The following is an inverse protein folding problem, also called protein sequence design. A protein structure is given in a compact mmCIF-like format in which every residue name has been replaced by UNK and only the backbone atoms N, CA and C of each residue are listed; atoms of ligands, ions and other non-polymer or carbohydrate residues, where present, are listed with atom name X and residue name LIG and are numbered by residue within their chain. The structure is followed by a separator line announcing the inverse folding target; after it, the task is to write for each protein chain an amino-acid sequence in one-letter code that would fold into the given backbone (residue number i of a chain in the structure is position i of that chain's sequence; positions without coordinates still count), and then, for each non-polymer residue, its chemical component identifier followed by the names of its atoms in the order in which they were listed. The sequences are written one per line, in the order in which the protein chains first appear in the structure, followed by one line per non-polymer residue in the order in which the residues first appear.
data_IF_719947222260
#
_entry.id   IF_719947222260
#
_cell.length_a   1.000
_cell.length_b   1.000
_cell.length_c   1.000
_cell.angle_alpha   90.00
_cell.angle_beta   90.00
_cell.angle_gamma   90.00
#
_symmetry.space_group_name_H-M   'P 1'
#
loop_
_entity.id
_entity.type
_entity.pdbx_description
1 polymer ?
#
# COMPACT_ATOMS: atom_id res chain seq x y z
N UNK A 1 7.25 58.82 21.53
CA UNK A 1 7.96 57.75 20.81
C UNK A 1 8.38 56.40 21.99
N UNK A 2 8.49 55.06 22.39
CA UNK A 2 9.60 54.28 22.02
C UNK A 2 8.61 53.30 21.59
N UNK A 3 8.61 52.42 20.25
CA UNK A 3 8.78 51.37 19.32
C UNK A 3 8.72 50.10 20.35
N UNK A 4 7.91 49.18 20.20
CA UNK A 4 7.90 47.82 21.16
C UNK A 4 9.12 46.60 20.30
N UNK A 5 8.94 45.28 20.93
CA UNK A 5 9.82 44.22 20.35
C UNK A 5 8.34 42.98 20.56
N UNK A 6 7.68 42.79 19.65
CA UNK A 6 7.07 41.80 20.08
C UNK A 6 7.85 40.43 19.85
N UNK A 7 7.71 39.77 20.88
CA UNK A 7 8.57 38.53 21.00
C UNK A 7 7.32 37.42 19.66
N UNK A 8 8.16 36.94 18.69
CA UNK A 8 7.33 35.83 17.65
C UNK A 8 7.02 34.75 18.96
N UNK A 9 5.29 34.34 19.13
CA UNK A 9 5.23 33.11 19.74
C UNK A 9 5.25 31.91 19.19
N UNK A 10 6.26 31.06 19.49
CA UNK A 10 6.40 29.86 18.67
C UNK A 10 5.02 29.24 18.37
N UNK A 11 4.04 28.61 17.63
CA UNK A 11 2.94 28.20 17.27
C UNK A 11 2.96 26.63 17.76
N UNK A 12 2.74 26.72 18.80
CA UNK A 12 2.55 24.82 19.19
C UNK A 12 1.20 24.44 18.76
N UNK A 13 1.85 23.72 18.12
CA UNK A 13 0.59 22.60 16.71
C UNK A 13 0.18 21.70 17.49
N UNK A 14 -1.47 21.89 17.92
CA UNK A 14 -2.15 20.41 18.68
C UNK A 14 -2.12 19.20 18.03
N UNK A 15 -2.20 18.24 18.72
CA UNK A 15 -2.12 17.04 18.40
C UNK A 15 -2.80 16.32 17.08
N UNK A 16 -3.71 17.38 17.20
CA UNK A 16 -5.36 16.89 16.35
C UNK A 16 -4.77 17.75 15.36
N UNK A 17 -4.24 18.65 15.26
CA UNK A 17 -3.59 19.64 13.62
C UNK A 17 -2.00 18.46 13.10
N UNK A 18 -1.51 18.17 13.76
CA UNK A 18 -0.27 17.09 13.93
C UNK A 18 -0.64 16.21 12.97
N UNK A 19 -2.22 15.09 13.61
CA UNK A 19 -2.42 13.58 12.81
C UNK A 19 -3.20 14.56 11.68
N UNK A 20 -3.57 15.05 11.74
CA UNK A 20 -4.41 16.06 10.35
C UNK A 20 -3.10 15.83 9.37
N UNK A 21 -2.38 16.47 9.65
CA UNK A 21 -0.90 16.77 8.66
C UNK A 21 -0.19 15.62 8.06
N UNK A 22 0.32 14.18 9.37
CA UNK A 22 0.26 13.54 9.12
C UNK A 22 -0.36 12.76 7.86
N UNK A 23 -1.91 12.38 8.55
CA UNK A 23 -2.95 11.76 7.68
C UNK A 23 -2.60 12.36 6.09
N UNK A 24 -2.50 13.42 6.31
CA UNK A 24 -2.12 14.05 4.55
C UNK A 24 -1.16 13.78 3.89
N UNK A 25 0.32 13.97 4.91
CA UNK A 25 1.33 13.53 4.21
C UNK A 25 1.98 12.07 4.05
N UNK A 26 0.96 11.31 4.70
CA UNK A 26 1.79 9.41 4.62
C UNK A 26 0.62 9.18 3.54
N UNK A 27 -0.30 9.81 3.48
CA UNK A 27 -1.78 9.69 1.59
C UNK A 27 -0.83 10.09 0.43
N UNK A 28 -0.20 11.37 1.03
CA UNK A 28 0.57 11.95 -0.69
C UNK A 28 1.43 10.97 -0.89
N UNK A 29 2.35 9.91 0.03
CA UNK A 29 3.55 9.37 -0.23
C UNK A 29 2.96 7.84 -0.61
N UNK A 30 1.82 7.70 -0.28
CA UNK A 30 1.55 6.25 -0.71
C UNK A 30 1.09 6.26 -2.48
N UNK A 31 0.44 7.34 -2.36
CA UNK A 31 0.00 7.74 -4.16
C UNK A 31 0.76 7.81 -4.60
N UNK A 32 1.74 8.93 -3.97
CA UNK A 32 2.58 9.31 -5.30
C UNK A 32 3.71 7.99 -5.32
N UNK A 33 3.90 7.56 -4.43
CA UNK A 33 4.90 6.28 -4.62
C UNK A 33 4.82 5.17 -5.98
N UNK A 34 3.58 4.57 -5.85
CA UNK A 34 3.07 4.42 -6.81
C UNK A 34 2.77 5.01 -8.18
N UNK A 35 2.68 6.60 -8.19
CA UNK A 35 2.07 7.06 -9.50
C UNK A 35 3.07 7.17 -10.60
N UNK A 36 3.71 6.17 -11.31
CA UNK A 36 4.06 6.08 -12.52
C UNK A 36 5.29 4.69 -12.81
N UNK A 37 5.32 3.96 -11.44
CA UNK A 37 5.98 2.62 -11.82
C UNK A 37 5.26 1.88 -12.11
N UNK A 38 4.52 1.91 -13.55
CA UNK A 38 4.46 0.44 -14.47
C UNK A 38 5.50 -0.81 -13.92
N UNK A 39 5.80 -1.44 -13.32
CA UNK A 39 5.93 -2.54 -13.36
C UNK A 39 5.41 -3.17 -14.87
N UNK A 40 5.68 -4.04 -15.70
CA UNK A 40 5.11 -4.36 -17.05
C UNK A 40 3.78 -5.28 -16.60
N UNK A 41 3.15 -5.04 -15.90
CA UNK A 41 2.03 -6.18 -15.65
C UNK A 41 0.91 -6.39 -16.56
N UNK A 42 0.59 -6.69 -17.14
CA UNK A 42 -0.20 -6.56 -18.59
C UNK A 42 -1.31 -5.40 -18.07
N UNK A 43 -1.20 -4.69 -19.07
CA UNK A 43 -2.73 -3.54 -18.86
C UNK A 43 -3.47 -3.85 -18.90
N UNK A 44 -4.21 -5.82 -19.14
CA UNK A 44 -5.09 -6.21 -19.16
C UNK A 44 -4.95 -7.40 -18.47
N UNK A 45 -5.80 -7.56 -17.08
CA UNK A 45 -5.50 -8.35 -16.33
C UNK A 45 -6.53 -9.34 -16.56
N UNK A 46 -7.60 -9.21 -17.51
CA UNK A 46 -8.95 -10.27 -17.95
C UNK A 46 -8.39 -11.28 -19.15
N UNK A 47 -8.34 -12.01 -18.39
CA UNK A 47 -7.96 -14.34 -18.84
C UNK A 47 -6.76 -13.96 -18.95
N UNK A 48 -6.00 -12.97 -18.28
CA UNK A 48 -4.25 -13.58 -17.84
C UNK A 48 -4.20 -14.54 -17.05
N UNK A 49 -3.56 -15.02 -17.40
CA UNK A 49 -3.41 -16.76 -16.20
C UNK A 49 -1.91 -16.32 -15.26
N UNK A 50 -1.59 -15.87 -13.77
CA UNK A 50 -0.71 -16.01 -13.11
C UNK A 50 0.00 -17.28 -12.18
N UNK A 51 0.96 -17.45 -12.37
CA UNK A 51 1.67 -18.46 -11.29
C UNK A 51 2.43 -17.92 -10.59
N UNK A 52 1.98 -18.23 -9.12
CA UNK A 52 3.71 -17.62 -8.18
C UNK A 52 4.21 -19.37 -7.52
N UNK A 53 5.57 -18.96 -7.77
CA UNK A 53 6.41 -20.17 -7.06
C UNK A 53 6.55 -19.37 -5.82
N UNK A 54 5.90 -19.19 -5.18
CA UNK A 54 6.27 -18.77 -3.39
C UNK A 54 6.53 -19.51 -2.56
N UNK A 55 7.55 -20.20 -2.65
CA UNK A 55 8.49 -20.45 -1.16
C UNK A 55 7.72 -21.92 -0.49
N UNK A 56 8.52 -22.36 0.81
CA UNK A 56 8.50 -23.02 1.78
C UNK A 56 7.31 -22.71 2.56
N UNK A 57 6.37 -23.14 2.88
CA UNK A 57 5.60 -22.55 4.20
C UNK A 57 6.08 -23.73 5.03
N UNK A 58 5.90 -22.99 6.52
CA UNK A 58 6.51 -23.69 7.66
C UNK A 58 5.29 -24.45 8.53
N UNK A 59 4.36 -24.45 8.11
CA UNK A 59 2.42 -24.30 8.62
C UNK A 59 1.84 -24.52 7.37
N UNK A 60 1.02 -25.98 7.32
CA UNK A 60 0.42 -26.12 5.95
C UNK A 60 -0.96 -25.35 5.90
N UNK A 61 -1.68 -24.42 6.86
CA UNK A 61 -2.88 -23.95 6.88
C UNK A 61 -2.23 -22.39 6.25
N UNK A 62 -1.12 -22.06 6.75
CA UNK A 62 -0.73 -20.60 5.71
C UNK A 62 -0.34 -21.00 4.50
N UNK A 63 -0.24 -21.73 4.15
CA UNK A 63 -0.36 -22.38 2.65
C UNK A 63 -1.45 -22.37 2.02
N UNK A 64 -2.76 -22.67 2.80
CA UNK A 64 -4.15 -23.00 2.24
C UNK A 64 -4.59 -21.62 2.36
N UNK A 65 -4.05 -20.84 2.96
CA UNK A 65 -4.62 -19.44 3.01
C UNK A 65 -4.16 -18.67 2.11
N UNK A 66 -3.24 -18.87 1.87
CA UNK A 66 -2.51 -18.46 0.43
C UNK A 66 -3.14 -18.12 -0.57
N UNK A 67 -2.88 -19.82 -0.68
CA UNK A 67 -3.99 -20.41 -2.31
C UNK A 67 -5.27 -19.90 -2.20
N UNK A 68 -6.28 -19.45 -1.32
CA UNK A 68 -6.92 -19.23 -1.15
C UNK A 68 -7.70 -17.18 -1.44
N UNK A 69 -6.57 -16.71 -0.89
CA UNK A 69 -6.49 -15.10 -1.13
C UNK A 69 -6.03 -15.01 -2.74
N UNK A 70 -4.98 -15.68 -3.12
CA UNK A 70 -4.34 -15.69 -4.26
C UNK A 70 -5.91 -16.10 -5.06
N UNK A 71 -6.52 -17.02 -5.44
CA UNK A 71 -7.70 -17.40 -6.21
C UNK A 71 -8.73 -16.23 -5.94
N UNK A 72 -9.25 -15.71 -4.76
CA UNK A 72 -9.87 -14.38 -4.41
C UNK A 72 -9.59 -13.56 -5.23
N UNK A 73 -8.50 -12.91 -5.44
CA UNK A 73 -7.67 -11.82 -6.16
C UNK A 73 -7.69 -12.12 -7.09
N UNK A 74 -7.43 -13.46 -8.02
CA UNK A 74 -7.76 -13.62 -9.76
C UNK A 74 -9.36 -13.52 -9.71
N UNK A 75 -10.18 -14.06 -9.12
CA UNK A 75 -11.66 -13.98 -9.57
C UNK A 75 -12.01 -12.71 -9.81
N UNK A 76 -11.38 -11.40 -8.68
CA UNK A 76 -11.80 -10.28 -8.35
C UNK A 76 -11.05 -9.65 -10.36
N UNK A 77 -9.90 -9.91 -10.33
CA UNK A 77 -9.64 -9.54 -11.70
C UNK A 77 -9.76 -10.07 -12.68
N UNK A 78 -10.33 -11.39 -13.10
CA UNK A 78 -10.41 -12.35 -13.97
C UNK A 78 -9.38 -12.84 -14.53
N UNK A 79 -8.00 -12.92 -13.55
CA UNK A 79 -6.55 -13.82 -13.77
C UNK A 79 -6.95 -15.09 -13.30
N UNK A 80 -6.72 -15.88 -13.95
CA UNK A 80 -6.64 -17.61 -13.57
C UNK A 80 -5.55 -17.20 -12.60
N UNK A 81 -5.68 -17.68 -11.74
CA UNK A 81 -4.02 -18.09 -10.35
C UNK A 81 -3.95 -19.15 -10.38
N UNK A 82 -2.72 -19.57 -10.32
CA UNK A 82 -2.26 -20.67 -9.83
C UNK A 82 -0.82 -20.76 -8.62
N UNK A 83 -0.76 -21.15 -7.63
CA UNK A 83 0.61 -21.08 -6.50
C UNK A 83 1.01 -22.60 -6.28
N UNK A 84 1.99 -22.44 -6.22
CA UNK A 84 3.39 -23.52 -6.35
C UNK A 84 4.35 -23.49 -4.78
N UNK A 85 5.00 -24.46 -4.73
CA UNK A 85 5.14 -24.53 -2.92
C UNK A 85 5.99 -25.88 -3.21
N UNK A 86 7.45 -25.61 -2.41
CA UNK A 86 8.55 -26.63 -2.37
C UNK A 86 8.09 -27.06 -0.84
#
# INVERSE_FOLDING_TARGET
MIKGKSRKAEKKWSRREFMKAGVAGLGAVALGGMAGKSFGAPAVLKGTKLTILQGTYFIAPGQDLYKRQAQEWGQANGVQMSADFL
#
